data_IF_296439600907
#
_entry.id   IF_296439600907
#
_cell.length_a   1.000
_cell.length_b   1.000
_cell.length_c   1.000
_cell.angle_alpha   90.00
_cell.angle_beta   90.00
_cell.angle_gamma   90.00
#
_symmetry.space_group_name_H-M   'P 1'
#
loop_
_entity.id
_entity.type
_entity.pdbx_description
1 polymer ?
#
# COMPACT_ATOMS: atom_id res chain seq x y z
N UNK A 1 16.20 -48.93 -3.32
CA UNK A 1 16.99 -47.93 -2.89
C UNK A 1 16.46 -46.74 -3.50
N UNK A 2 15.84 -46.29 -2.51
CA UNK A 2 15.40 -44.94 -2.77
C UNK A 2 16.32 -43.80 -2.43
N UNK A 3 17.37 -43.26 -3.42
CA UNK A 3 17.91 -42.32 -3.21
C UNK A 3 18.66 -40.85 -4.17
N UNK A 4 16.94 -40.77 -4.63
CA UNK A 4 17.06 -39.57 -5.69
C UNK A 4 16.62 -38.55 -5.20
N UNK A 5 16.59 -37.78 -3.58
CA UNK A 5 16.59 -36.63 -3.37
C UNK A 5 17.52 -36.14 -3.46
N UNK A 6 17.44 -35.99 -5.11
CA UNK A 6 17.90 -34.61 -5.78
C UNK A 6 17.58 -33.56 -4.53
N UNK A 7 18.93 -32.96 -3.54
CA UNK A 7 19.14 -31.64 -3.26
C UNK A 7 19.97 -31.03 -4.46
N UNK A 8 19.06 -30.75 -5.50
CA UNK A 8 19.28 -29.58 -6.45
C UNK A 8 19.62 -28.76 -5.43
N UNK A 9 20.86 -28.26 -4.80
CA UNK A 9 20.81 -27.26 -4.21
C UNK A 9 20.29 -26.18 -5.11
N UNK A 10 19.01 -25.17 -4.61
CA UNK A 10 18.46 -24.32 -5.23
C UNK A 10 20.00 -23.12 -5.25
N UNK A 11 20.10 -22.84 -6.63
CA UNK A 11 20.72 -22.03 -6.60
C UNK A 11 20.81 -20.80 -5.98
N UNK A 12 21.07 -20.39 -4.84
CA UNK A 12 21.13 -19.20 -4.37
C UNK A 12 21.72 -18.68 -5.32
N UNK A 13 21.07 -18.10 -5.92
CA UNK A 13 21.22 -16.94 -6.78
C UNK A 13 21.04 -15.51 -6.06
N UNK A 14 22.11 -15.11 -5.09
CA UNK A 14 22.34 -14.27 -4.78
C UNK A 14 23.17 -13.30 -6.07
N UNK A 15 21.39 -13.20 -6.94
CA UNK A 15 21.90 -12.17 -7.94
C UNK A 15 22.47 -10.90 -6.92
N UNK A 16 23.98 -10.24 -7.45
CA UNK A 16 23.79 -9.33 -6.80
C UNK A 16 22.50 -8.15 -7.12
N UNK A 17 22.42 -7.63 -5.72
CA UNK A 17 21.15 -6.86 -5.69
C UNK A 17 21.97 -5.57 -5.94
N UNK A 18 21.88 -5.19 -8.05
CA UNK A 18 21.17 -4.33 -8.59
C UNK A 18 19.99 -3.31 -8.18
N UNK A 19 20.29 -2.23 -7.14
CA UNK A 19 19.26 -2.31 -6.30
C UNK A 19 17.90 -1.54 -7.19
N UNK A 20 16.92 -2.53 -7.33
CA UNK A 20 15.76 -2.28 -8.15
C UNK A 20 14.78 -1.33 -7.47
N UNK A 21 14.57 0.03 -7.85
CA UNK A 21 13.72 0.99 -7.26
C UNK A 21 12.12 0.72 -7.58
N UNK A 22 11.59 -0.33 -8.94
CA UNK A 22 10.47 -0.62 -9.11
C UNK A 22 10.07 -1.97 -8.41
N UNK A 23 11.28 -2.26 -7.93
CA UNK A 23 10.48 -3.89 -6.91
C UNK A 23 10.25 -3.21 -5.85
N UNK A 24 10.86 -2.45 -4.92
CA UNK A 24 11.44 -1.95 -3.58
C UNK A 24 9.96 -1.00 -3.43
N UNK A 25 9.26 -0.18 -4.48
CA UNK A 25 8.29 0.45 -4.65
C UNK A 25 6.98 -0.51 -4.72
N UNK A 26 6.82 -1.85 -5.19
CA UNK A 26 5.91 -2.74 -5.16
C UNK A 26 5.59 -2.86 -3.91
N UNK A 27 7.21 -3.48 -3.47
CA UNK A 27 6.91 -4.02 -1.81
C UNK A 27 6.21 -3.10 -0.89
N UNK A 28 6.39 -1.61 -1.07
CA UNK A 28 5.97 -0.92 -0.61
C UNK A 28 4.09 -0.53 -0.76
N UNK A 29 3.98 -0.67 -1.86
CA UNK A 29 2.37 -0.71 -2.30
C UNK A 29 1.94 -1.86 -2.04
N UNK A 30 2.07 -2.73 -1.97
CA UNK A 30 1.22 -4.07 -1.37
C UNK A 30 1.58 -4.30 0.30
N UNK A 31 2.83 -3.61 0.84
CA UNK A 31 2.92 -3.24 2.64
C UNK A 31 1.63 -2.02 2.59
N UNK A 32 1.63 -1.11 2.33
CA UNK A 32 0.98 -0.15 2.29
C UNK A 32 -0.69 -0.50 2.47
N UNK A 33 -1.17 -1.43 1.06
CA UNK A 33 -2.53 -2.16 1.09
C UNK A 33 -2.89 -2.87 2.15
N UNK A 34 -2.04 -3.74 2.72
CA UNK A 34 -1.99 -4.26 4.18
C UNK A 34 -2.08 -3.70 5.24
N UNK A 35 -1.79 -2.64 5.37
CA UNK A 35 -1.50 -1.75 6.64
C UNK A 35 -2.97 -0.77 6.54
N UNK A 36 -3.27 -0.78 4.91
CA UNK A 36 -4.72 0.15 4.88
C UNK A 36 -5.32 -0.73 5.96
N UNK A 37 -5.58 -1.97 5.07
CA UNK A 37 -6.44 -3.07 5.14
C UNK A 37 -6.96 -3.32 6.77
N UNK A 38 -6.11 -3.67 7.52
CA UNK A 38 -5.31 -3.72 9.01
C UNK A 38 -6.22 -2.47 9.45
N UNK A 39 -5.56 -1.41 9.31
CA UNK A 39 -6.14 -0.20 9.90
C UNK A 39 -7.52 0.27 9.40
N UNK A 40 -7.98 0.13 8.66
CA UNK A 40 -9.56 -0.17 8.20
C UNK A 40 -10.34 -0.87 9.43
N UNK A 41 -9.79 -1.85 9.07
CA UNK A 41 -10.98 -3.25 9.87
C UNK A 41 -10.90 -2.67 11.04
N UNK A 42 -9.87 -2.18 12.27
CA UNK A 42 -9.94 -1.87 13.21
C UNK A 42 -10.66 -0.80 13.56
N UNK A 43 -10.55 0.20 12.63
CA UNK A 43 -11.39 1.52 12.91
C UNK A 43 -12.77 1.11 12.62
N UNK A 44 -13.15 0.41 11.83
CA UNK A 44 -14.71 -0.43 11.59
C UNK A 44 -15.03 -1.26 12.35
N UNK A 45 -14.22 -1.92 13.16
CA UNK A 45 -14.84 -2.84 14.15
C UNK A 45 -15.12 -1.78 15.23
N UNK A 46 -14.08 -1.29 15.74
CA UNK A 46 -14.17 0.23 16.90
C UNK A 46 -15.42 0.90 16.83
N UNK A 47 -16.21 1.32 15.29
CA UNK A 47 -17.22 2.38 15.17
C UNK A 47 -18.51 1.44 14.94
N UNK A 48 -18.42 0.18 14.99
CA UNK A 48 -19.40 -0.35 14.58
C UNK A 48 -20.18 -1.07 16.23
N UNK A 49 -19.10 -1.31 16.82
CA UNK A 49 -19.20 -1.47 18.58
C UNK A 49 -19.85 -0.10 19.38
N UNK A 50 -19.95 0.83 18.79
CA UNK A 50 -20.48 2.21 18.62
C UNK A 50 -22.38 2.46 18.39
N UNK A 51 -22.73 1.46 17.87
CA UNK A 51 -23.83 1.56 17.40
C UNK A 51 -24.71 1.72 16.54
N UNK A 52 -23.96 2.27 15.32
CA UNK A 52 -24.56 3.55 13.97
C UNK A 52 -24.77 2.48 12.85
N UNK A 53 -26.03 1.98 12.70
CA UNK A 53 -26.35 1.48 11.84
C UNK A 53 -26.66 2.64 10.10
N UNK A 54 -25.39 3.55 9.96
CA UNK A 54 -25.47 4.70 9.24
C UNK A 54 -24.72 3.82 7.76
N UNK A 55 -25.63 4.61 6.40
CA UNK A 55 -24.82 4.39 5.46
C UNK A 55 -23.93 4.70 5.39
N UNK A 56 -23.44 5.96 5.70
CA UNK A 56 -22.12 6.67 5.65
C UNK A 56 -21.03 6.04 5.76
N UNK A 57 -20.96 4.86 6.76
CA UNK A 57 -19.42 4.42 6.21
C UNK A 57 -19.20 3.63 5.07
N UNK A 58 -20.43 2.79 4.40
CA UNK A 58 -19.90 2.28 2.71
C UNK A 58 -20.28 3.23 2.04
N UNK A 59 -20.87 4.64 1.92
CA UNK A 59 -20.13 5.43 0.91
C UNK A 59 -18.90 5.94 1.27
N UNK A 60 -18.45 6.48 2.55
CA UNK A 60 -17.06 6.29 2.65
C UNK A 60 -16.13 4.83 2.09
N UNK A 61 -16.38 3.93 2.03
CA UNK A 61 -15.85 2.54 1.50
C UNK A 61 -15.76 2.81 0.34
N UNK A 62 -16.68 3.38 -0.25
CA UNK A 62 -16.95 3.79 -1.91
C UNK A 62 -15.75 4.66 -2.11
N UNK A 63 -15.57 5.76 -1.92
CA UNK A 63 -14.98 6.95 -1.95
C UNK A 63 -13.71 6.87 -1.83
N UNK A 64 -12.85 5.51 -0.41
CA UNK A 64 -12.17 5.37 -0.04
C UNK A 64 -11.15 4.32 -0.99
N UNK A 65 -12.16 3.78 -1.13
CA UNK A 65 -11.37 2.27 -2.41
C UNK A 65 -11.47 2.98 -3.94
N UNK A 66 -12.48 4.59 -4.23
CA UNK A 66 -12.35 4.62 -5.50
C UNK A 66 -10.75 6.04 -5.32
N UNK A 67 -10.56 6.33 -4.24
CA UNK A 67 -9.38 7.25 -4.15
C UNK A 67 -8.06 6.02 -3.80
N UNK A 68 -8.23 4.87 -3.40
CA UNK A 68 -6.66 4.27 -3.08
C UNK A 68 -6.55 3.81 -4.63
N UNK A 69 -7.09 3.07 -5.74
CA UNK A 69 -7.24 2.42 -6.89
C UNK A 69 -6.27 3.11 -7.75
N UNK A 70 -6.56 4.46 -8.02
CA UNK A 70 -6.12 5.60 -8.98
C UNK A 70 -4.48 5.69 -8.32
N UNK A 71 -4.32 6.00 -7.25
CA UNK A 71 -3.31 6.12 -6.69
C UNK A 71 -2.38 4.63 -6.43
N UNK A 72 -2.76 3.64 -6.62
CA UNK A 72 -1.77 2.36 -6.48
C UNK A 72 -1.21 2.71 -8.03
N UNK A 73 -2.50 2.56 -9.08
CA UNK A 73 -2.41 2.80 -10.58
C UNK A 73 -1.04 3.56 -11.40
N UNK A 74 -1.34 5.20 -10.75
CA UNK A 74 -0.60 5.81 -10.84
C UNK A 74 1.22 5.94 -10.56
N UNK A 75 1.22 5.16 -9.05
CA UNK A 75 2.65 5.07 -8.33
C UNK A 75 2.95 4.19 -8.88
N UNK A 76 2.43 3.00 -9.71
CA UNK A 76 2.48 1.81 -10.22
C UNK A 76 3.07 2.26 -11.64
N UNK A 77 2.18 2.96 -12.32
CA UNK A 77 2.67 3.48 -14.12
C UNK A 77 3.60 4.31 -13.77
N UNK A 78 4.20 5.44 -12.61
CA UNK A 78 5.36 5.94 -12.98
C UNK A 78 6.44 5.38 -12.55
N UNK A 79 6.71 3.89 -11.72
CA UNK A 79 8.11 3.32 -11.48
C UNK A 79 8.22 1.50 -12.36
N UNK A 80 6.85 1.49 -13.19
CA UNK A 80 7.23 0.31 -13.89
C UNK A 80 7.70 0.90 -15.04
N UNK A 81 7.35 2.30 -15.53
CA UNK A 81 7.87 2.50 -17.00
C UNK A 81 9.63 3.05 -16.90
N UNK A 82 10.47 2.59 -15.74
CA UNK A 82 11.66 3.43 -15.90
C UNK A 82 12.63 1.73 -16.41
N UNK A 83 13.21 2.28 -16.89
CA UNK A 83 14.91 1.27 -17.87
C UNK A 83 14.96 0.63 -16.68
N UNK A 84 15.94 -0.44 -17.64
CA UNK A 84 16.95 -1.17 -15.74
C UNK A 84 18.30 -0.45 -15.42
N UNK A 85 18.40 0.60 -16.29
CA UNK A 85 19.43 0.90 -15.88
C UNK A 85 19.56 2.20 -14.95
N UNK A 86 17.82 3.34 -14.97
CA UNK A 86 17.55 4.17 -14.54
C UNK A 86 16.95 3.37 -12.99
N UNK A 87 16.62 2.14 -13.27
CA UNK A 87 15.92 1.28 -11.96
C UNK A 87 17.09 1.11 -11.17
N UNK A 88 18.52 1.47 -11.37
CA UNK A 88 19.11 1.33 -10.56
C UNK A 88 20.10 2.64 -9.93
N UNK A 89 19.93 3.52 -10.88
CA UNK A 89 20.24 5.03 -10.81
C UNK A 89 19.82 5.46 -9.01
N UNK A 90 21.26 5.90 -8.25
CA UNK A 90 20.73 6.62 -7.53
C UNK A 90 20.20 8.19 -7.52
N UNK A 91 20.21 8.84 -8.64
CA UNK A 91 19.27 10.17 -8.41
C UNK A 91 18.01 9.77 -8.28
N UNK A 92 17.26 8.66 -8.60
CA UNK A 92 15.65 8.49 -8.00
C UNK A 92 15.65 8.44 -6.99
N UNK A 93 16.33 8.53 -6.29
CA UNK A 93 16.33 8.08 -4.48
C UNK A 93 15.69 9.11 -3.94
N UNK A 94 14.86 10.18 -4.11
CA UNK A 94 14.78 11.51 -3.85
C UNK A 94 13.44 11.37 -4.29
N UNK A 95 13.30 11.57 -5.61
CA UNK A 95 11.59 11.44 -5.88
C UNK A 95 11.01 9.53 -5.14
N UNK A 96 11.27 8.07 -5.40
CA UNK A 96 11.11 7.21 -4.50
C UNK A 96 10.62 7.73 -3.11
N UNK A 97 11.57 8.50 -2.53
CA UNK A 97 11.50 9.37 -0.63
C UNK A 97 9.70 9.72 -0.77
N UNK A 98 10.16 10.93 -1.35
CA UNK A 98 8.70 11.37 -1.93
C UNK A 98 7.63 10.66 -2.15
N UNK A 99 7.71 9.73 -2.99
CA UNK A 99 6.12 8.85 -3.08
C UNK A 99 6.16 7.66 -2.59
N UNK A 100 6.91 7.44 -1.85
CA UNK A 100 6.80 6.51 -0.70
C UNK A 100 6.47 7.14 0.87
N UNK A 101 6.53 8.34 0.91
CA UNK A 101 6.03 9.54 2.20
C UNK A 101 4.65 9.73 1.65
N UNK A 102 4.37 9.93 0.32
CA UNK A 102 3.29 10.31 -0.30
C UNK A 102 1.83 8.68 -0.05
N UNK A 103 2.18 7.91 -0.29
CA UNK A 103 1.89 6.55 -0.27
C UNK A 103 1.29 5.81 1.02
N UNK A 104 2.33 6.26 1.75
CA UNK A 104 1.71 5.90 3.52
C UNK A 104 1.25 6.83 4.15
N UNK A 105 1.20 8.20 3.81
CA UNK A 105 0.33 9.33 4.19
C UNK A 105 -0.69 9.17 3.84
N UNK A 106 -0.77 8.29 2.49
CA UNK A 106 -2.53 7.89 1.72
C UNK A 106 -2.92 6.56 2.65
N UNK A 107 -1.98 6.12 2.56
CA UNK A 107 -2.47 4.49 3.37
C UNK A 107 -3.16 5.10 4.80
N UNK A 108 -2.34 5.82 5.51
CA UNK A 108 -2.55 5.83 6.73
C UNK A 108 -3.23 6.98 7.02
N UNK A 109 -3.11 8.03 6.37
CA UNK A 109 -4.18 9.15 6.39
C UNK A 109 -5.29 9.14 6.35
N UNK A 110 -5.85 8.86 4.84
CA UNK A 110 -7.20 8.39 4.15
C UNK A 110 -8.43 7.61 5.49
N UNK A 111 -7.81 6.95 5.91
CA UNK A 111 -8.68 6.37 7.00
C UNK A 111 -9.06 7.06 7.96
N UNK A 112 -8.10 7.63 8.71
CA UNK A 112 -8.05 8.70 9.59
C UNK A 112 -9.34 10.13 9.01
N UNK A 113 -9.05 10.75 8.18
CA UNK A 113 -9.47 11.67 7.48
C UNK A 113 -11.11 11.08 7.27
N UNK A 114 -10.96 10.30 6.34
CA UNK A 114 -12.55 10.16 6.47
C UNK A 114 -13.32 10.04 7.87
N UNK A 115 -12.76 9.13 8.77
CA UNK A 115 -13.55 8.61 10.22
C UNK A 115 -13.46 10.40 10.44
N UNK A 116 -12.76 10.73 11.19
CA UNK A 116 -12.90 12.32 11.24
C UNK A 116 -13.74 12.89 11.14
N UNK A 117 -14.26 13.28 9.27
CA UNK A 117 -14.83 13.87 8.91
C UNK A 117 -16.44 13.32 9.15
N UNK A 118 -16.40 11.68 9.55
CA UNK A 118 -17.76 10.97 9.71
C UNK A 118 -18.28 11.93 11.47
N UNK A 119 -17.14 11.92 11.51
CA UNK A 119 -17.03 12.05 13.38
C UNK A 119 -17.72 13.49 13.72
N UNK A 120 -16.86 14.37 12.83
CA UNK A 120 -17.78 15.71 12.55
C UNK A 120 -18.89 16.34 12.22
N UNK A 121 -19.15 15.35 10.67
CA UNK A 121 -20.25 15.65 10.34
C UNK A 121 -21.62 15.02 11.33
N UNK A 122 -21.54 14.00 12.06
CA UNK A 122 -22.24 13.39 12.69
C UNK A 122 -22.32 13.96 14.65
N UNK A 123 -21.25 14.85 14.38
CA UNK A 123 -21.41 16.13 15.63
C UNK A 123 -22.29 17.51 15.12
N UNK A 124 -22.29 17.77 14.10
CA UNK A 124 -22.90 19.04 13.35
C UNK A 124 -24.41 19.16 13.00
N UNK A 125 -24.84 17.36 12.68
CA UNK A 125 -25.82 17.10 12.64
C UNK A 125 -26.94 16.22 13.43
#
# INVERSE_FOLDING_TARGET
MNDVYSHEGRATGRETYARDWRKAMSDHVAYALLVYTGLQIFVTVHAIKGGSHSILPYLALVVLVAGIIPACRWFEKRWSGLSDEQAADESYLDAFKRDRLMLWGLAIGLPFVLTGLFKGIAAVL
#
